data_IF_537632770836
#
_entry.id   IF_537632770836
#
_cell.length_a   1.000
_cell.length_b   1.000
_cell.length_c   1.000
_cell.angle_alpha   90.00
_cell.angle_beta   90.00
_cell.angle_gamma   90.00
#
_symmetry.space_group_name_H-M   'P 1'
#
loop_
_entity.id
_entity.type
_entity.pdbx_description
1 polymer ?
#
# COMPACT_ATOMS: atom_id res chain seq x y z
N UNK A 1 8.86 1.50 10.47
CA UNK A 1 8.51 3.12 11.01
C UNK A 1 7.23 3.74 11.79
N UNK A 2 7.01 4.22 13.05
CA UNK A 2 5.98 4.60 13.25
C UNK A 2 4.25 4.41 12.61
N UNK A 3 4.92 5.03 11.55
CA UNK A 3 3.26 5.16 10.36
C UNK A 3 3.03 3.77 10.18
N UNK A 4 4.07 2.40 10.04
CA UNK A 4 3.69 1.22 9.56
C UNK A 4 2.80 0.61 10.88
N UNK A 5 3.75 0.64 12.13
CA UNK A 5 2.62 0.20 13.48
C UNK A 5 1.69 0.89 13.39
N UNK A 6 1.23 2.35 13.05
CA UNK A 6 -0.21 3.02 13.61
C UNK A 6 -1.49 2.24 12.78
N UNK A 7 -0.67 2.53 11.08
CA UNK A 7 -1.71 2.02 9.91
C UNK A 7 -1.42 0.97 9.62
N UNK A 8 -0.60 0.90 8.70
CA UNK A 8 -0.18 -0.10 7.72
C UNK A 8 -0.25 -1.41 8.04
N UNK A 9 0.42 -1.76 9.39
CA UNK A 9 0.34 -3.34 10.00
C UNK A 9 -0.39 -3.80 10.64
N UNK A 10 -1.55 -2.95 11.28
CA UNK A 10 -2.81 -3.30 11.79
C UNK A 10 -4.20 -3.71 10.45
N UNK A 11 -3.96 -2.53 9.47
CA UNK A 11 -5.07 -2.74 8.42
C UNK A 11 -4.45 -4.20 7.38
N UNK A 12 -2.67 -4.55 7.21
CA UNK A 12 -2.59 -5.55 6.92
C UNK A 12 -3.05 -6.74 7.35
N UNK A 13 -2.51 -6.27 8.70
CA UNK A 13 -3.51 -7.96 9.69
C UNK A 13 -5.30 -8.10 9.34
N UNK A 14 -5.59 -7.39 9.25
CA UNK A 14 -6.64 -7.21 8.81
C UNK A 14 -6.86 -8.03 7.50
N UNK A 15 -6.31 -7.28 6.64
CA UNK A 15 -6.20 -7.56 5.38
C UNK A 15 -5.77 -9.34 5.30
N UNK A 16 -4.84 -10.15 6.09
CA UNK A 16 -4.56 -11.31 6.17
C UNK A 16 -5.39 -12.16 6.89
N UNK A 17 -6.23 -11.75 7.25
CA UNK A 17 -7.37 -12.86 8.00
C UNK A 17 -8.18 -13.21 6.80
N UNK A 18 -8.22 -12.40 5.89
CA UNK A 18 -9.49 -12.98 4.79
C UNK A 18 -8.47 -13.08 3.09
N UNK A 19 -8.84 -14.29 2.81
CA UNK A 19 -7.49 -14.58 1.27
C UNK A 19 -8.12 -13.73 0.02
N UNK A 20 -8.92 -13.69 -0.15
CA UNK A 20 -9.76 -12.81 -0.88
C UNK A 20 -9.63 -10.79 -1.13
N UNK A 21 -8.93 -10.49 0.00
CA UNK A 21 -8.91 -8.94 0.53
C UNK A 21 -7.66 -8.61 -0.40
N UNK A 22 -7.10 -8.36 -1.01
CA UNK A 22 -6.07 -7.18 -2.01
C UNK A 22 -5.55 -6.39 -0.99
N UNK A 23 -4.46 -6.05 -0.89
CA UNK A 23 -4.08 -5.08 -0.33
C UNK A 23 -2.54 -4.32 -0.74
N UNK A 24 -2.29 -3.40 -0.69
CA UNK A 24 -1.55 -2.09 -1.03
C UNK A 24 -1.05 -1.59 -0.26
N UNK A 25 0.22 -0.60 -0.72
CA UNK A 25 1.00 0.31 0.14
C UNK A 25 1.46 1.35 -0.73
N UNK A 26 1.05 2.61 -0.69
CA UNK A 26 2.03 3.59 -1.38
C UNK A 26 3.42 3.84 -1.10
N UNK A 27 4.20 3.62 -1.96
CA UNK A 27 5.57 4.19 -1.76
C UNK A 27 6.49 5.13 -2.03
N UNK A 28 5.91 5.42 -3.42
CA UNK A 28 6.18 6.57 -3.91
C UNK A 28 7.04 7.51 -2.84
N UNK A 29 8.10 8.36 -3.07
CA UNK A 29 8.97 9.15 -2.27
C UNK A 29 8.65 10.37 -2.00
N UNK A 30 8.11 11.34 -1.97
CA UNK A 30 8.22 12.93 -2.08
C UNK A 30 9.09 14.39 -1.29
N UNK A 31 9.77 14.47 -1.73
CA UNK A 31 10.45 15.75 -1.54
C UNK A 31 12.08 15.21 -0.64
N UNK A 32 11.97 13.64 -0.33
CA UNK A 32 12.69 13.21 0.76
C UNK A 32 12.78 11.47 0.57
N UNK A 33 12.74 11.29 1.60
CA UNK A 33 12.75 9.61 1.59
C UNK A 33 11.51 8.34 1.72
N UNK A 34 10.76 9.31 1.98
CA UNK A 34 9.20 8.93 2.45
C UNK A 34 7.75 9.60 1.81
N UNK A 35 7.02 8.62 1.53
CA UNK A 35 6.02 8.62 0.90
C UNK A 35 4.86 10.10 1.56
N UNK A 36 4.67 10.61 1.67
CA UNK A 36 2.94 11.32 1.99
C UNK A 36 1.65 10.45 2.54
N UNK A 37 1.61 10.60 3.43
CA UNK A 37 0.48 10.03 4.25
C UNK A 37 -0.92 9.98 3.67
N UNK A 38 -0.86 11.29 2.42
CA UNK A 38 -2.41 11.37 1.61
C UNK A 38 -1.88 11.21 0.22
N UNK A 39 -0.86 10.39 -0.41
CA UNK A 39 0.02 10.41 -1.60
C UNK A 39 -1.33 9.62 -2.43
N UNK A 40 -1.61 8.30 -2.04
CA UNK A 40 -2.36 7.71 -3.00
C UNK A 40 -3.61 8.34 -2.90
N UNK A 41 -4.52 9.21 -1.89
CA UNK A 41 -5.45 9.88 -2.26
C UNK A 41 -5.08 10.94 -3.18
N UNK A 42 -4.44 11.90 -2.89
CA UNK A 42 -4.29 12.37 -3.80
C UNK A 42 -3.61 12.27 -5.47
N UNK A 43 -2.40 10.99 -5.51
CA UNK A 43 -2.48 11.04 -6.87
C UNK A 43 -3.82 10.23 -7.93
N UNK A 44 -4.80 9.67 -7.00
CA UNK A 44 -5.92 8.95 -7.66
C UNK A 44 -7.00 9.96 -7.88
N UNK A 45 -7.15 11.49 -6.97
CA UNK A 45 -7.97 12.60 -7.17
C UNK A 45 -7.49 12.99 -7.88
N UNK A 46 -6.49 13.32 -8.30
CA UNK A 46 -5.30 14.48 -9.18
C UNK A 46 -4.97 15.47 -8.48
N UNK A 47 -4.94 16.00 -7.24
CA UNK A 47 -4.63 16.79 -6.75
C UNK A 47 -2.86 16.41 -6.11
N UNK A 48 -2.07 15.57 -6.62
CA UNK A 48 -0.83 15.25 -6.80
C UNK A 48 -0.11 16.13 -7.59
N UNK A 49 0.20 17.09 -7.15
CA UNK A 49 1.53 17.75 -8.04
C UNK A 49 2.71 16.95 -8.49
N UNK A 50 2.83 16.01 -9.03
CA UNK A 50 4.10 15.31 -9.73
C UNK A 50 5.05 16.68 -10.49
N UNK A 51 6.06 16.20 -10.18
CA UNK A 51 7.54 17.11 -10.37
C UNK A 51 8.19 16.15 -11.53
N UNK A 52 8.96 14.85 -10.95
CA UNK A 52 9.47 14.14 -11.70
C UNK A 52 8.91 12.80 -12.18
N UNK A 53 9.75 12.35 -13.27
CA UNK A 53 8.95 11.23 -13.83
C UNK A 53 8.76 10.32 -12.85
N UNK A 54 9.54 10.09 -12.21
CA UNK A 54 9.08 8.75 -10.76
C UNK A 54 7.87 9.16 -10.66
N UNK A 55 7.29 10.35 -9.86
CA UNK A 55 5.94 11.04 -9.53
C UNK A 55 4.91 10.52 -10.57
N UNK A 56 5.62 10.83 -11.94
CA UNK A 56 4.05 10.96 -12.70
C UNK A 56 4.31 9.84 -13.13
N UNK A 57 5.22 8.30 -13.12
CA UNK A 57 4.58 7.28 -13.12
C UNK A 57 3.80 6.86 -12.32
N UNK A 58 4.21 7.09 -10.53
CA UNK A 58 3.44 6.97 -9.59
C UNK A 58 1.53 7.26 -10.04
N UNK A 59 1.35 8.54 -10.11
CA UNK A 59 0.18 9.05 -10.38
C UNK A 59 -1.03 8.39 -11.37
N UNK A 60 0.08 7.76 -12.37
CA UNK A 60 -0.42 7.28 -13.50
C UNK A 60 -0.51 5.54 -13.19
N UNK A 61 0.09 5.17 -11.72
CA UNK A 61 0.17 3.75 -11.37
C UNK A 61 -1.12 3.73 -10.33
N UNK A 62 -0.78 4.14 -9.87
CA UNK A 62 -2.64 4.53 -8.65
C UNK A 62 -3.64 4.83 -9.34
N UNK A 63 -3.67 5.58 -10.21
CA UNK A 63 -4.98 5.72 -11.40
C UNK A 63 -5.31 4.94 -11.99
N UNK A 64 -4.37 3.97 -12.72
CA UNK A 64 -4.60 2.41 -12.97
C UNK A 64 -4.86 1.65 -12.60
N UNK A 65 -4.71 1.23 -11.10
CA UNK A 65 -4.91 0.28 -10.32
C UNK A 65 -6.17 0.68 -9.98
N UNK A 66 -6.58 2.06 -9.61
CA UNK A 66 -7.99 2.81 -9.11
C UNK A 66 -9.04 2.18 -9.90
N UNK A 67 -8.55 2.89 -10.69
CA UNK A 67 -9.74 2.89 -12.20
C UNK A 67 -10.08 0.99 -12.66
N UNK A 68 -8.90 0.52 -12.74
CA UNK A 68 -9.08 -0.88 -13.09
C UNK A 68 -10.00 -1.77 -11.92
N UNK A 69 -9.94 -1.50 -10.67
CA UNK A 69 -11.12 -1.88 -9.77
C UNK A 69 -12.30 -1.36 -10.00
N UNK A 70 -12.90 0.10 -10.16
CA UNK A 70 -13.70 0.49 -10.17
C UNK A 70 -14.52 -0.32 -11.38
N UNK A 71 -14.01 0.11 -12.62
CA UNK A 71 -14.41 -0.62 -13.89
C UNK A 71 -15.00 -2.33 -13.72
N UNK A 72 -13.76 -3.04 -12.94
CA UNK A 72 -13.77 -4.36 -13.36
C UNK A 72 -14.14 -5.36 -11.87
N UNK A 73 -14.39 -4.70 -10.94
CA UNK A 73 -14.32 -5.02 -9.51
C UNK A 73 -13.48 -5.92 -8.77
N UNK A 74 -12.46 -6.09 -9.39
CA UNK A 74 -10.89 -6.62 -9.19
C UNK A 74 -9.70 -5.74 -9.17
N UNK A 75 -8.80 -6.40 -8.53
CA UNK A 75 -7.38 -5.28 -8.11
C UNK A 75 -6.80 -6.16 -9.50
N UNK A 76 -5.97 -5.41 -10.54
CA UNK A 76 -5.21 -6.15 -11.61
C UNK A 76 -3.92 -6.44 -10.84
N UNK A 77 -3.17 -7.75 -11.29
CA UNK A 77 -2.30 -8.15 -10.63
C UNK A 77 -1.94 -8.79 -9.31
N UNK A 78 -3.04 -9.25 -9.14
CA UNK A 78 -3.72 -10.00 -7.62
C UNK A 78 -3.50 -11.56 -7.89
N UNK A 79 -2.18 -12.38 -7.07
CA UNK A 79 -1.88 -13.63 -7.23
C UNK A 79 -3.65 -14.43 -7.27
N UNK A 80 -4.00 -14.75 -7.90
CA UNK A 80 -5.44 -16.00 -7.57
C UNK A 80 -5.32 -17.04 -6.61
N UNK A 81 -3.71 -17.14 -6.64
CA UNK A 81 -3.50 -18.59 -5.73
C UNK A 81 -3.45 -18.34 -3.71
N UNK A 82 -4.37 -16.90 -3.77
CA UNK A 82 -4.51 -16.64 -2.10
C UNK A 82 -3.09 -16.88 -1.65
N UNK A 83 -1.79 -16.85 -2.11
CA UNK A 83 -0.81 -16.64 -1.26
C UNK A 83 -0.34 -14.83 -1.16
N UNK A 84 -0.97 -14.57 0.29
CA UNK A 84 -0.86 -13.04 0.63
C UNK A 84 0.51 -12.21 -0.25
N UNK A 85 0.11 -11.27 -0.84
CA UNK A 85 0.73 -10.06 -1.49
C UNK A 85 0.34 -9.26 -1.58
N UNK A 86 0.99 -7.73 -1.24
CA UNK A 86 1.06 -6.74 -0.66
C UNK A 86 1.51 -5.93 -1.91
N UNK A 87 0.76 -5.59 -2.76
CA UNK A 87 1.34 -4.66 -4.10
C UNK A 87 1.69 -3.33 -3.32
N UNK A 88 3.23 -3.36 -4.16
CA UNK A 88 3.83 -1.83 -3.10
C UNK A 88 3.74 -1.00 -4.45
N UNK A 89 3.16 0.00 -4.56
CA UNK A 89 2.86 1.30 -5.28
C UNK A 89 3.82 2.28 -5.43
N UNK A 90 4.74 2.60 -5.73
CA UNK A 90 5.86 3.24 -5.89
C UNK A 90 5.19 4.17 -7.42
N UNK A 91 6.86 3.99 -8.29
CA UNK A 91 6.65 4.51 -9.48
C UNK A 91 5.83 3.47 -10.34
N UNK A 92 5.89 2.82 -9.61
CA UNK A 92 5.36 1.06 -10.80
C UNK A 92 5.05 0.58 -9.46
N UNK A 93 3.57 0.03 -9.87
CA UNK A 93 2.68 -1.72 -9.60
C UNK A 93 3.57 -2.61 -9.26
N UNK A 94 4.26 -3.02 -8.14
CA UNK A 94 5.25 -4.40 -7.76
C UNK A 94 4.58 -5.49 -6.32
N UNK A 95 4.39 -6.53 -7.15
CA UNK A 95 3.74 -8.04 -5.87
C UNK A 95 4.93 -7.66 -5.49
N UNK A 96 4.57 -7.73 -4.32
CA UNK A 96 5.48 -8.46 -3.01
C UNK A 96 4.71 -9.05 -1.74
N UNK A 97 5.53 -10.04 -1.53
CA UNK A 97 4.89 -11.16 -0.76
C UNK A 97 4.38 -11.35 0.71
N UNK A 98 5.37 -9.71 1.12
CA UNK A 98 4.43 -9.46 2.54
C UNK A 98 4.81 -7.72 2.45
N UNK A 99 4.95 -7.11 3.52
CA UNK A 99 5.54 -5.93 3.66
C UNK A 99 6.68 -6.29 5.10
N UNK A 100 8.49 -6.08 4.47
CA UNK A 100 8.93 -6.43 5.75
C UNK A 100 8.99 -5.65 7.44
N UNK A 101 8.40 -4.58 6.93
CA UNK A 101 8.52 -3.59 8.19
C UNK A 101 7.31 -3.97 9.22
N UNK A 102 6.39 -4.54 8.26
CA UNK A 102 5.07 -5.08 9.60
C UNK A 102 5.87 -7.03 9.87
N UNK A 103 5.93 -7.40 9.07
CA UNK A 103 6.61 -9.05 9.36
C UNK A 103 7.56 -8.92 10.55
N UNK A 104 7.92 -7.80 10.72
CA UNK A 104 8.92 -7.47 11.84
C UNK A 104 8.22 -7.26 13.28
N UNK A 105 7.25 -6.49 13.05
CA UNK A 105 6.13 -5.67 14.21
C UNK A 105 5.54 -6.64 14.69
N UNK A 106 4.52 -7.59 13.92
CA UNK A 106 3.91 -9.00 14.17
C UNK A 106 4.40 -10.04 14.86
N UNK A 107 5.99 -9.83 14.09
CA UNK A 107 6.89 -11.73 14.94
C UNK A 107 7.10 -11.07 15.85
N UNK A 108 7.11 -9.57 16.62
CA UNK A 108 7.15 -9.14 17.56
C UNK A 108 6.07 -9.39 18.93
N UNK A 109 5.14 -9.31 18.39
CA UNK A 109 3.60 -9.36 19.13
C UNK A 109 3.45 -8.22 19.15
N UNK A 110 3.81 -6.97 18.54
CA UNK A 110 3.59 -5.54 18.90
C UNK A 110 2.26 -5.40 18.27
N UNK A 111 2.13 -5.59 16.39
CA UNK A 111 1.14 -5.51 16.21
C UNK A 111 -0.03 -6.56 16.47
N UNK A 112 -1.35 -6.29 16.19
CA UNK A 112 -2.16 -5.96 16.30
C UNK A 112 -2.54 -5.07 17.40
N UNK A 113 -1.63 -5.78 18.76
CA UNK A 113 -2.08 -5.76 20.39
C UNK A 113 -1.94 -4.24 20.82
N UNK A 114 -1.16 -3.64 20.15
CA UNK A 114 -0.86 -2.31 21.07
C UNK A 114 -1.27 -1.13 20.13
N UNK A 115 -1.83 -1.52 18.68
CA UNK A 115 -1.96 -0.33 18.09
C UNK A 115 -2.96 0.78 18.05
N UNK A 116 -3.96 0.37 19.24
CA UNK A 116 -4.54 1.25 19.48
C UNK A 116 -4.32 2.36 21.06
N UNK A 117 -3.27 2.07 21.51
CA UNK A 117 -2.67 2.55 23.05
C UNK A 117 -1.37 3.65 22.54
N UNK A 118 -1.11 4.10 21.15
CA UNK A 118 -0.50 4.79 20.60
C UNK A 118 -0.84 6.31 19.60
#
# INVERSE_FOLDING_TARGET
MISDIRVICPLLTLARMRTNIPFYVATQPRRQYLADPDSDAAAILGTYAAVTPEEKRHVSAMQQLFNHYVWHGEVAQVDQSGAKRVLLVGQDTLLAQGYPNCDFWIEKNIVPMYGRID
#
